data_IF_250028954830
#
_entry.id   IF_250028954830
#
_cell.length_a   1.000
_cell.length_b   1.000
_cell.length_c   1.000
_cell.angle_alpha   90.00
_cell.angle_beta   90.00
_cell.angle_gamma   90.00
#
_symmetry.space_group_name_H-M   'P 1'
#
loop_
_entity.id
_entity.type
_entity.pdbx_description
1 polymer ?
#
# COMPACT_ATOMS: atom_id res chain seq x y z
N UNK A 1 -3.04 -27.13 7.62
CA UNK A 1 -2.39 -26.38 8.10
C UNK A 1 -2.60 -24.92 7.86
N UNK A 2 -3.35 -24.18 8.56
CA UNK A 2 -4.33 -22.75 8.33
C UNK A 2 -3.09 -22.13 9.26
N UNK A 3 -2.24 -21.12 8.19
CA UNK A 3 -1.25 -20.01 8.97
C UNK A 3 -2.37 -19.05 9.65
N UNK A 4 -2.99 -18.67 10.35
CA UNK A 4 -4.10 -17.77 11.01
C UNK A 4 -3.37 -16.40 10.66
N UNK A 5 -4.02 -15.80 10.15
CA UNK A 5 -3.63 -13.98 9.87
C UNK A 5 -3.72 -13.56 10.96
N UNK A 6 -2.64 -13.26 11.72
CA UNK A 6 -1.88 -12.43 12.22
C UNK A 6 -3.10 -11.37 12.65
N UNK A 7 -3.91 -11.37 13.43
CA UNK A 7 -5.38 -10.46 13.71
C UNK A 7 -4.57 -9.03 14.08
N UNK A 8 -4.71 -8.14 13.24
CA UNK A 8 -4.48 -6.80 13.38
C UNK A 8 -5.69 -5.72 13.82
N UNK A 9 -5.91 -6.00 15.41
CA UNK A 9 -6.95 -5.52 15.91
C UNK A 9 -6.94 -3.81 15.64
N UNK A 10 -7.91 -3.65 14.93
CA UNK A 10 -8.26 -1.97 14.95
C UNK A 10 -7.44 -1.04 14.12
N UNK A 11 -6.95 -1.58 12.68
CA UNK A 11 -5.99 -0.75 11.90
C UNK A 11 -5.34 -1.37 10.75
N UNK A 12 -4.78 -0.36 10.06
CA UNK A 12 -3.88 -0.85 8.81
C UNK A 12 -2.90 -2.10 8.86
N UNK A 13 -2.87 -2.91 8.93
CA UNK A 13 -1.70 -3.86 8.58
C UNK A 13 -0.41 -3.16 8.09
N UNK A 14 0.78 -3.17 8.83
CA UNK A 14 1.72 -3.08 7.76
C UNK A 14 2.43 -2.86 6.55
N UNK A 15 1.50 -4.24 6.09
CA UNK A 15 1.45 -4.48 4.74
C UNK A 15 0.74 -3.72 3.85
N UNK A 16 -0.37 -3.60 4.34
CA UNK A 16 -1.68 -2.48 3.72
C UNK A 16 -1.61 -1.14 3.66
N UNK A 17 -0.31 -0.92 4.96
CA UNK A 17 0.32 0.99 4.94
C UNK A 17 0.88 0.35 3.53
N UNK A 18 2.12 -0.13 3.51
CA UNK A 18 3.33 -0.51 2.36
C UNK A 18 2.62 -0.37 0.68
N UNK A 19 1.41 -1.33 0.88
CA UNK A 19 0.96 -1.25 -0.50
C UNK A 19 0.22 0.70 -0.85
N UNK A 20 -0.41 1.34 0.36
CA UNK A 20 -0.83 2.01 0.25
C UNK A 20 0.41 3.17 -0.17
N UNK A 21 0.91 3.08 0.77
CA UNK A 21 2.42 4.11 0.38
C UNK A 21 3.23 3.93 -0.92
N UNK A 22 3.43 2.72 -1.71
CA UNK A 22 4.18 2.22 -2.87
C UNK A 22 3.28 2.99 -3.95
N UNK A 23 1.46 2.77 -3.80
CA UNK A 23 1.19 3.77 -4.77
C UNK A 23 0.83 4.92 -5.06
N UNK A 24 1.04 5.54 -3.39
CA UNK A 24 1.04 6.79 -3.36
C UNK A 24 2.56 7.30 -4.15
N UNK A 25 3.37 6.60 -3.51
CA UNK A 25 5.08 7.47 -4.52
C UNK A 25 5.01 6.90 -5.89
N UNK A 26 4.46 5.93 -6.86
CA UNK A 26 4.25 5.15 -8.06
C UNK A 26 3.45 6.55 -8.67
N UNK A 27 2.19 7.34 -8.24
CA UNK A 27 1.71 8.08 -8.42
C UNK A 27 2.36 9.54 -8.74
N UNK A 28 3.03 9.71 -7.69
CA UNK A 28 4.24 11.25 -7.44
C UNK A 28 5.18 10.70 -8.13
N UNK A 29 5.38 9.96 -8.73
CA UNK A 29 6.99 9.44 -9.79
C UNK A 29 6.51 9.56 -11.09
N UNK A 30 5.03 9.54 -11.53
CA UNK A 30 4.23 9.30 -12.89
C UNK A 30 4.32 10.58 -13.04
N UNK A 31 3.90 11.56 -12.58
CA UNK A 31 3.34 12.54 -12.54
C UNK A 31 4.63 13.84 -12.77
N UNK A 32 6.11 13.25 -11.80
CA UNK A 32 7.49 13.80 -12.25
C UNK A 32 7.69 13.50 -13.28
N UNK A 33 7.24 12.21 -13.34
CA UNK A 33 8.21 11.75 -14.88
C UNK A 33 7.50 12.39 -16.31
N UNK A 34 6.56 12.68 -16.42
CA UNK A 34 5.78 13.62 -17.12
C UNK A 34 5.82 14.84 -16.97
N UNK A 35 6.13 15.69 -15.88
CA UNK A 35 6.41 17.31 -15.97
C UNK A 35 7.83 17.41 -16.15
N UNK A 36 8.63 16.80 -15.30
CA UNK A 36 10.42 16.85 -15.68
C UNK A 36 10.71 15.12 -15.49
N UNK A 37 11.05 14.39 -16.74
CA UNK A 37 11.93 13.61 -17.02
C UNK A 37 13.11 13.49 -16.99
N UNK A 38 13.81 14.54 -16.78
CA UNK A 38 15.08 14.16 -17.07
C UNK A 38 15.93 15.66 -15.76
N UNK A 39 15.18 15.95 -14.97
CA UNK A 39 15.35 16.67 -13.35
C UNK A 39 16.54 15.12 -12.82
N UNK A 40 17.32 15.77 -12.25
CA UNK A 40 17.74 14.84 -11.52
C UNK A 40 17.58 14.63 -10.17
N UNK A 41 16.34 14.76 -9.68
CA UNK A 41 15.30 14.67 -8.65
C UNK A 41 14.60 13.49 -9.28
N UNK A 42 13.95 13.46 -10.12
CA UNK A 42 13.24 12.65 -10.90
C UNK A 42 13.87 11.23 -11.05
N UNK A 43 14.90 11.35 -11.70
CA UNK A 43 15.78 10.64 -11.84
C UNK A 43 16.19 9.54 -10.78
N UNK A 44 16.52 10.39 -9.45
CA UNK A 44 17.00 10.01 -8.07
C UNK A 44 15.44 9.34 -7.75
N UNK A 45 14.51 9.60 -7.66
CA UNK A 45 13.21 9.23 -7.21
C UNK A 45 13.10 7.99 -7.79
N UNK A 46 12.94 7.87 -9.05
CA UNK A 46 12.72 6.75 -9.48
C UNK A 46 14.30 5.70 -9.46
N UNK A 47 15.06 6.08 -9.43
CA UNK A 47 16.29 5.30 -8.64
C UNK A 47 15.75 4.26 -7.14
N UNK A 48 15.36 5.15 -6.64
CA UNK A 48 14.87 5.07 -4.45
C UNK A 48 13.74 4.05 -4.97
N UNK A 49 12.60 4.21 -5.72
CA UNK A 49 11.46 3.82 -5.98
C UNK A 49 11.29 2.38 -6.41
N UNK A 50 12.61 1.69 -7.47
CA UNK A 50 12.72 0.72 -8.09
C UNK A 50 13.64 0.00 -6.86
N UNK A 51 14.48 0.50 -6.01
CA UNK A 51 15.01 -0.09 -5.04
C UNK A 51 14.28 -0.44 -4.48
N UNK A 52 12.93 0.04 -3.67
CA UNK A 52 12.20 -0.45 -3.07
C UNK A 52 11.19 -1.44 -3.51
N UNK A 53 11.17 -1.52 -4.48
CA UNK A 53 9.71 -2.05 -5.47
C UNK A 53 10.05 -3.75 -4.83
N UNK A 54 10.65 -4.49 -4.21
CA UNK A 54 10.68 -5.73 -3.62
C UNK A 54 9.77 -5.91 -2.73
N UNK A 55 9.90 -4.89 -1.80
CA UNK A 55 8.97 -5.10 -0.90
C UNK A 55 7.52 -4.63 -0.61
N UNK A 56 6.83 -4.14 -2.01
CA UNK A 56 5.81 -4.00 -2.36
C UNK A 56 5.12 -5.13 -2.91
N UNK A 57 6.79 -5.81 -3.89
CA UNK A 57 5.54 -7.26 -4.22
C UNK A 57 5.23 -8.31 -3.62
N UNK A 58 6.17 -8.46 -2.25
CA UNK A 58 5.84 -9.05 -0.82
C UNK A 58 4.51 -8.88 -0.36
N UNK A 59 4.11 -7.34 -0.02
CA UNK A 59 2.89 -6.62 0.26
C UNK A 59 2.09 -7.05 -0.59
N UNK A 60 2.26 -7.12 -1.99
CA UNK A 60 0.95 -7.25 -2.89
C UNK A 60 0.31 -8.93 -2.98
N UNK A 61 1.65 -9.98 -2.79
CA UNK A 61 1.56 -11.35 -2.67
C UNK A 61 0.91 -11.61 -1.17
N UNK A 62 0.43 -10.87 -0.13
CA UNK A 62 -0.31 -11.08 1.24
C UNK A 62 -1.01 -10.86 0.54
N UNK A 63 -1.65 -10.03 0.26
CA UNK A 63 -2.86 -9.07 0.24
C UNK A 63 -3.56 -10.45 -1.12
N UNK A 64 -2.73 -11.20 -2.02
CA UNK A 64 -3.15 -11.72 -3.24
C UNK A 64 -3.89 -12.99 -2.52
N UNK A 65 -3.00 -13.47 -1.23
CA UNK A 65 -3.30 -14.65 -0.87
C UNK A 65 -5.37 -14.70 -0.03
N UNK A 66 -5.65 -13.62 -0.36
CA UNK A 66 -7.06 -13.45 0.38
C UNK A 66 -7.73 -13.50 -0.58
N UNK A 67 -9.22 -14.48 -0.10
CA UNK A 67 -10.41 -14.67 -0.99
C UNK A 67 -10.76 -12.84 -1.07
N UNK A 68 -11.64 -13.20 -2.72
CA UNK A 68 -12.92 -11.73 -2.53
C UNK A 68 -13.36 -11.35 -1.25
N UNK A 69 -14.50 -12.38 -0.58
CA UNK A 69 -15.33 -12.22 0.51
C UNK A 69 -14.18 -11.49 1.88
N UNK A 70 -13.01 -11.97 2.20
CA UNK A 70 -12.13 -11.72 3.10
C UNK A 70 -11.57 -9.94 2.65
N UNK A 71 -11.15 -9.59 1.49
CA UNK A 71 -11.15 -8.60 0.80
C UNK A 71 -11.87 -7.59 1.35
N UNK A 72 -12.94 -8.03 1.15
CA UNK A 72 -14.25 -6.57 1.00
C UNK A 72 -14.63 -7.11 2.93
N UNK A 73 -14.26 -8.06 3.32
CA UNK A 73 -14.74 -7.80 4.98
C UNK A 73 -13.21 -7.11 5.11
N UNK A 74 -12.22 -6.91 4.83
CA UNK A 74 -11.31 -6.37 5.58
C UNK A 74 -11.14 -4.87 5.46
N UNK A 75 -11.37 -4.22 3.80
CA UNK A 75 -11.83 -2.84 3.24
C UNK A 75 -13.07 -2.48 4.58
N UNK A 76 -14.33 -3.11 4.51
CA UNK A 76 -15.59 -2.65 5.13
C UNK A 76 -14.83 -2.44 6.71
N UNK A 77 -14.08 -2.95 7.68
CA UNK A 77 -13.87 -2.93 8.71
C UNK A 77 -12.51 -1.44 8.81
N UNK A 78 -11.77 -1.38 7.99
CA UNK A 78 -11.00 -0.06 7.65
C UNK A 78 -11.72 1.07 7.70
N UNK A 79 -12.91 1.05 6.53
CA UNK A 79 -14.19 1.77 6.42
C UNK A 79 -14.43 2.46 7.29
N UNK A 80 -14.78 1.86 8.23
CA UNK A 80 -15.94 1.74 9.65
C UNK A 80 -14.23 2.34 10.59
N UNK A 81 -13.73 1.67 10.76
CA UNK A 81 -12.94 2.48 12.05
C UNK A 81 -12.26 4.29 11.49
N UNK A 82 -11.98 3.91 9.94
CA UNK A 82 -11.79 5.59 9.72
C UNK A 82 -13.21 6.61 9.41
N UNK A 83 -14.61 5.88 9.83
CA UNK A 83 -15.51 7.08 10.34
C UNK A 83 -15.31 7.33 11.47
N UNK A 84 -15.27 6.39 12.46
CA UNK A 84 -15.22 6.87 13.71
C UNK A 84 -14.20 7.26 14.18
N UNK A 85 -12.75 7.64 13.54
CA UNK A 85 -11.88 8.35 14.05
C UNK A 85 -11.88 9.98 13.59
N UNK A 86 -12.93 10.00 12.25
CA UNK A 86 -13.27 10.96 12.08
C UNK A 86 -14.24 12.03 12.75
N UNK A 87 -14.99 11.11 13.34
CA UNK A 87 -16.29 11.62 13.99
C UNK A 87 -15.64 12.72 15.48
N UNK A 88 -14.79 12.14 15.91
CA UNK A 88 -14.36 12.58 17.27
C UNK A 88 -13.19 14.30 17.20
#
# INVERSE_FOLDING_TARGET
MSVGAEQAHGGPTEQELQLVMTRKRATQLAAALVQDPFAPETADAARQFLADASAAVEAYAAVLCLTEPELRARIAELMSISRSRGAS
#
